data_IF_936390324632
#
_entry.id   IF_936390324632
#
_cell.length_a   1.000
_cell.length_b   1.000
_cell.length_c   1.000
_cell.angle_alpha   90.00
_cell.angle_beta   90.00
_cell.angle_gamma   90.00
#
_symmetry.space_group_name_H-M   'P 1'
#
loop_
_entity.id
_entity.type
_entity.pdbx_description
1 polymer ?
#
# COMPACT_ATOMS: atom_id res chain seq x y z
N UNK A 1 -18.78 -14.54 14.24
CA UNK A 1 -17.44 -13.81 14.05
C UNK A 1 -16.74 -14.05 13.19
N UNK A 2 -16.55 -12.49 12.62
CA UNK A 2 -15.02 -12.80 11.67
C UNK A 2 -13.94 -12.48 12.18
N UNK A 3 -12.67 -12.93 11.61
CA UNK A 3 -11.22 -12.60 12.22
C UNK A 3 -10.88 -11.18 12.02
N UNK A 4 -9.61 -10.87 12.77
CA UNK A 4 -8.86 -9.98 11.99
C UNK A 4 -8.12 -10.50 10.57
N UNK A 5 -8.55 -9.31 9.92
CA UNK A 5 -7.48 -9.51 8.48
C UNK A 5 -6.91 -8.27 8.61
N UNK A 6 -6.20 -7.71 7.43
CA UNK A 6 -5.51 -6.70 7.34
C UNK A 6 -6.27 -5.69 6.27
N UNK A 7 -6.35 -4.83 6.73
CA UNK A 7 -7.46 -3.69 6.38
C UNK A 7 -7.04 -2.36 5.73
N UNK A 8 -7.22 -1.73 4.38
CA UNK A 8 -6.51 -1.25 4.13
C UNK A 8 -7.32 0.31 3.99
N UNK A 9 -8.32 0.08 4.39
CA UNK A 9 -9.15 1.02 4.31
C UNK A 9 -8.30 2.32 5.63
N UNK A 10 -8.02 2.52 6.65
CA UNK A 10 -7.19 3.58 7.00
C UNK A 10 -6.19 4.09 6.22
N UNK A 11 -5.64 2.68 6.05
CA UNK A 11 -4.43 3.20 5.17
C UNK A 11 -4.62 4.06 3.99
N UNK A 12 -5.33 3.89 3.31
CA UNK A 12 -6.21 4.90 1.75
C UNK A 12 -6.63 5.83 2.40
N UNK A 13 -7.09 5.88 4.10
CA UNK A 13 -7.66 7.13 4.36
C UNK A 13 -6.58 8.33 4.86
N UNK A 14 -5.63 8.06 5.32
CA UNK A 14 -4.41 8.19 5.82
C UNK A 14 -3.90 9.00 4.46
N UNK A 15 -3.49 8.21 3.62
CA UNK A 15 -3.27 8.74 2.62
C UNK A 15 -3.70 9.80 1.79
N UNK A 16 -5.32 9.67 1.81
CA UNK A 16 -5.79 10.69 1.24
C UNK A 16 -6.28 11.83 1.76
N UNK A 17 -5.96 11.99 3.09
CA UNK A 17 -6.22 13.07 4.18
C UNK A 17 -4.46 14.00 3.80
N UNK A 18 -3.75 13.64 3.44
CA UNK A 18 -2.21 14.04 3.22
C UNK A 18 -2.49 14.73 1.88
N UNK A 19 -3.51 14.94 1.02
CA UNK A 19 -3.09 15.54 -0.02
C UNK A 19 -2.15 15.71 -1.24
N UNK A 20 -1.92 14.11 -1.19
CA UNK A 20 -0.12 13.77 -1.90
C UNK A 20 -0.62 13.45 -3.50
N UNK A 21 -1.46 12.69 -3.52
CA UNK A 21 -1.98 11.88 -4.51
C UNK A 21 -3.40 12.96 -5.44
N UNK A 22 -3.94 13.03 -6.51
CA UNK A 22 -4.81 13.73 -7.24
C UNK A 22 -6.05 12.24 -6.71
N UNK A 23 -5.42 11.41 -6.70
CA UNK A 23 -6.64 10.26 -6.48
C UNK A 23 -6.15 9.00 -5.60
N UNK A 24 -6.42 8.31 -4.95
CA UNK A 24 -6.22 6.95 -4.21
C UNK A 24 -7.01 5.70 -4.49
N UNK A 25 -6.14 5.08 -4.82
CA UNK A 25 -7.27 3.80 -5.41
C UNK A 25 -7.00 2.40 -5.12
N UNK A 26 -7.76 1.53 -5.04
CA UNK A 26 -7.69 -0.34 -4.97
C UNK A 26 -6.68 -0.69 -6.05
N UNK A 27 -6.70 -2.07 -6.21
CA UNK A 27 -6.10 -2.63 -7.28
C UNK A 27 -7.33 -2.95 -8.64
N UNK A 28 -8.56 -2.60 -8.14
CA UNK A 28 -9.79 -2.68 -9.44
C UNK A 28 -8.84 -2.21 -10.92
N UNK A 29 -8.54 -0.54 -10.24
CA UNK A 29 -8.93 0.43 -11.42
C UNK A 29 -7.35 0.80 -11.79
N UNK A 30 -5.76 -0.12 -11.38
CA UNK A 30 -4.86 -0.28 -11.48
C UNK A 30 -4.60 -0.78 -13.06
N UNK A 31 -5.33 -1.64 -13.17
CA UNK A 31 -5.22 -2.04 -14.85
C UNK A 31 -5.53 -1.33 -15.89
N UNK A 32 -6.82 -0.76 -16.13
CA UNK A 32 -7.26 0.31 -16.29
C UNK A 32 -6.72 1.61 -16.57
N UNK A 33 -5.92 2.03 -15.69
CA UNK A 33 -4.95 3.38 -15.36
C UNK A 33 -3.44 2.94 -15.93
N UNK A 34 -3.40 1.77 -16.31
CA UNK A 34 -2.02 0.79 -16.74
C UNK A 34 -2.35 1.56 -18.64
N UNK A 35 -3.55 0.71 -18.91
CA UNK A 35 -3.76 1.34 -20.08
C UNK A 35 -4.14 1.94 -20.94
N UNK A 36 -4.61 3.18 -20.05
CA UNK A 36 -5.19 4.70 -20.25
C UNK A 36 -4.77 5.35 -20.33
N UNK A 37 -3.77 5.13 -19.49
CA UNK A 37 -3.28 6.48 -18.80
C UNK A 37 -3.58 7.00 -17.18
N UNK A 38 -2.31 7.84 -16.77
CA UNK A 38 -3.10 7.94 -15.35
C UNK A 38 -3.17 9.64 -15.57
N UNK A 39 -4.34 9.99 -15.94
CA UNK A 39 -4.35 11.55 -16.30
C UNK A 39 -4.71 12.18 -14.92
N UNK A 40 -3.78 13.37 -14.39
CA UNK A 40 -4.31 14.01 -13.16
C UNK A 40 -3.15 13.00 -12.10
N UNK A 41 -2.17 12.75 -12.62
CA UNK A 41 -1.24 12.02 -12.18
C UNK A 41 -0.84 13.17 -10.48
N UNK A 42 -0.04 12.83 -9.95
CA UNK A 42 0.27 11.54 -9.29
C UNK A 42 -1.00 10.59 -8.80
N UNK A 43 -1.11 9.20 -9.02
CA UNK A 43 -1.82 8.19 -8.04
C UNK A 43 -1.54 7.66 -7.80
N UNK A 44 -2.16 7.01 -6.58
CA UNK A 44 -1.50 5.82 -5.96
C UNK A 44 -2.71 4.67 -5.67
N UNK A 45 -2.29 3.62 -6.18
CA UNK A 45 -2.73 2.19 -5.71
C UNK A 45 -2.16 1.71 -4.54
N UNK A 46 -2.93 1.68 -3.73
CA UNK A 46 -2.95 0.85 -2.37
C UNK A 46 -3.22 -0.93 -2.59
N UNK A 47 -2.89 -1.56 -2.72
CA UNK A 47 -2.91 -3.47 -2.57
C UNK A 47 -2.63 -3.54 -1.67
N UNK A 48 -3.18 -4.73 -1.20
CA UNK A 48 -2.49 -6.07 -0.19
C UNK A 48 -1.44 -7.42 -1.29
N UNK A 49 -0.68 -7.13 0.21
CA UNK A 49 0.51 -8.27 -0.43
C UNK A 49 0.21 -9.75 0.08
N UNK A 50 0.76 -9.68 1.12
CA UNK A 50 0.40 -10.76 2.31
C UNK A 50 0.08 -10.59 3.83
N UNK A 51 -0.19 -12.40 4.10
CA UNK A 51 -0.24 -12.03 5.38
C UNK A 51 0.50 -13.16 5.57
N UNK A 52 1.25 -13.53 6.98
CA UNK A 52 2.10 -14.23 7.44
C UNK A 52 1.81 -14.67 8.76
N UNK A 53 0.97 -15.15 9.20
CA UNK A 53 0.46 -15.48 10.47
C UNK A 53 1.39 -16.52 11.20
N UNK A 54 1.92 -16.18 13.01
CA UNK A 54 2.46 -17.06 13.45
C UNK A 54 2.31 -17.37 14.84
N UNK A 55 1.18 -19.07 14.85
CA UNK A 55 0.82 -19.28 15.73
C UNK A 55 1.08 -18.99 17.17
N UNK A 56 0.84 -18.21 17.97
CA UNK A 56 1.51 -18.03 19.45
C UNK A 56 1.00 -19.06 20.71
N UNK A 57 -0.52 -19.90 20.35
CA UNK A 57 -0.54 -20.95 21.28
C UNK A 57 -2.54 -20.74 21.14
N UNK A 58 -2.83 -22.05 21.97
CA UNK A 58 -4.48 -21.56 22.12
C UNK A 58 -4.81 -21.93 23.53
N UNK A 59 -5.34 -20.96 23.67
CA UNK A 59 -5.98 -21.07 25.37
C UNK A 59 -7.41 -20.92 25.56
N UNK A 60 -7.91 -22.11 25.96
CA UNK A 60 -9.59 -21.62 26.29
C UNK A 60 -9.54 -21.89 25.01
N UNK A 61 -9.94 -22.70 24.19
CA UNK A 61 -10.56 -22.41 22.72
C UNK A 61 -10.60 -21.10 21.77
N UNK A 62 -9.28 -21.36 22.54
CA UNK A 62 -9.19 -19.14 21.47
C UNK A 62 -7.89 -19.57 20.47
N UNK A 63 -7.43 -19.41 19.69
CA UNK A 63 -6.08 -19.86 18.86
C UNK A 63 -5.72 -18.12 19.01
N UNK A 64 -4.59 -18.05 19.09
CA UNK A 64 -3.79 -16.33 19.20
C UNK A 64 -2.57 -16.64 17.92
N UNK A 65 -2.88 -15.66 16.96
CA UNK A 65 -1.61 -15.64 16.36
C UNK A 65 -1.08 -14.46 15.93
N UNK A 66 0.17 -13.80 15.94
CA UNK A 66 0.92 -12.59 15.41
C UNK A 66 0.65 -12.59 13.85
N UNK A 67 0.20 -11.67 13.41
CA UNK A 67 0.58 -11.63 11.76
C UNK A 67 1.31 -10.39 11.33
N UNK A 68 2.00 -11.13 10.58
CA UNK A 68 2.97 -9.84 9.60
C UNK A 68 2.10 -9.60 8.52
N UNK A 69 2.00 -8.43 7.96
CA UNK A 69 1.05 -8.19 7.05
C UNK A 69 1.58 -7.40 5.95
N UNK A 70 1.54 -7.56 4.84
CA UNK A 70 2.25 -6.77 3.03
C UNK A 70 1.18 -5.70 2.76
N UNK A 71 1.64 -4.93 2.25
CA UNK A 71 1.07 -4.05 1.69
C UNK A 71 1.51 -3.72 0.83
N UNK A 72 1.49 -2.21 -0.24
CA UNK A 72 1.92 -1.94 -1.38
C UNK A 72 1.03 -0.66 -1.29
N UNK A 73 1.77 0.51 -2.09
CA UNK A 73 1.75 1.53 -2.33
C UNK A 73 2.24 2.10 -3.61
N UNK A 74 1.18 1.55 -4.54
CA UNK A 74 2.39 2.04 -5.95
C UNK A 74 1.59 3.46 -6.72
N UNK A 75 3.14 4.12 -6.76
CA UNK A 75 2.63 4.98 -7.59
C UNK A 75 2.76 5.64 -8.84
N UNK A 76 2.06 6.11 -9.37
CA UNK A 76 2.12 6.45 -11.28
C UNK A 76 2.16 8.09 -11.25
N UNK A 77 3.48 8.14 -12.13
CA UNK A 77 3.21 9.62 -12.28
C UNK A 77 3.28 9.75 -14.00
N UNK A 78 3.08 10.81 -15.05
CA UNK A 78 2.67 10.46 -16.55
C UNK A 78 3.03 11.62 -16.51
N UNK A 79 4.15 11.68 -17.54
CA UNK A 79 4.85 13.35 -18.31
C UNK A 79 3.86 13.13 -19.61
N UNK A 80 3.34 13.80 -19.81
CA UNK A 80 2.38 13.89 -21.26
C UNK A 80 3.42 14.86 -22.30
N UNK A 81 5.03 15.39 -22.06
CA UNK A 81 5.47 16.62 -22.84
C UNK A 81 6.13 15.78 -23.23
N UNK A 82 6.50 14.50 -23.22
CA UNK A 82 7.66 13.74 -23.44
C UNK A 82 9.20 14.17 -23.58
N UNK A 83 9.45 14.54 -22.40
CA UNK A 83 11.12 14.92 -22.13
C UNK A 83 11.55 13.57 -20.79
N UNK A 84 11.38 12.86 -21.77
CA UNK A 84 12.34 11.14 -21.64
C UNK A 84 11.67 10.76 -20.32
N UNK A 85 10.50 11.40 -19.61
CA UNK A 85 9.99 10.79 -18.38
C UNK A 85 10.81 11.89 -17.00
N UNK A 86 11.48 12.89 -17.45
CA UNK A 86 12.33 14.07 -16.19
C UNK A 86 10.87 14.01 -15.34
N UNK A 87 9.95 14.64 -15.55
CA UNK A 87 8.81 15.63 -15.12
C UNK A 87 8.36 14.25 -14.05
N UNK A 88 7.93 13.18 -14.80
CA UNK A 88 7.21 12.18 -14.00
C UNK A 88 8.05 11.47 -13.00
N UNK A 89 9.31 11.44 -13.02
CA UNK A 89 10.32 10.77 -12.42
C UNK A 89 10.25 12.16 -11.31
N UNK A 90 10.57 13.43 -11.38
CA UNK A 90 11.21 14.09 -10.17
C UNK A 90 9.60 14.36 -9.36
N UNK A 91 8.01 13.73 -9.62
CA UNK A 91 7.06 14.00 -9.17
C UNK A 91 6.90 12.91 -8.66
N UNK A 92 7.58 11.69 -8.80
CA UNK A 92 7.44 10.06 -8.17
C UNK A 92 8.66 10.44 -6.89
N UNK A 93 9.48 11.11 -6.92
CA UNK A 93 10.59 11.36 -5.94
C UNK A 93 10.07 12.23 -5.03
N UNK A 94 9.50 13.48 -5.46
CA UNK A 94 8.72 14.38 -4.56
C UNK A 94 7.66 13.98 -3.28
N UNK A 95 6.59 13.10 -4.20
CA UNK A 95 5.35 12.42 -3.26
C UNK A 95 5.96 11.15 -2.68
N UNK A 96 7.28 10.60 -2.81
CA UNK A 96 7.55 9.42 -2.79
C UNK A 96 8.82 9.83 -1.36
N UNK A 97 9.39 10.74 -1.35
CA UNK A 97 9.88 11.68 0.25
C UNK A 97 9.20 12.10 1.32
N UNK A 98 7.70 12.48 0.56
CA UNK A 98 6.34 13.02 1.56
C UNK A 98 5.56 11.39 2.15
N UNK A 99 5.70 10.70 0.90
CA UNK A 99 4.74 9.46 1.54
C UNK A 99 5.60 8.41 2.25
N UNK A 100 6.61 8.14 2.34
CA UNK A 100 7.81 7.16 3.69
C UNK A 100 7.38 7.90 4.97
N UNK A 101 7.76 9.42 5.44
CA UNK A 101 7.49 9.57 6.43
C UNK A 101 5.87 9.85 6.94
N UNK A 102 4.77 9.63 5.70
CA UNK A 102 3.58 9.75 6.22
C UNK A 102 3.19 8.66 6.86
N UNK A 103 3.51 7.20 6.53
CA UNK A 103 3.25 6.19 6.92
C UNK A 103 4.01 5.35 7.72
N UNK A 104 5.68 5.40 7.55
CA UNK A 104 6.77 4.79 8.79
C UNK A 104 6.42 4.94 9.80
N UNK A 105 6.12 4.67 10.82
CA UNK A 105 6.14 5.07 12.56
C UNK A 105 5.16 4.87 12.62
N UNK A 106 3.65 5.20 11.62
CA UNK A 106 2.29 5.17 12.20
C UNK A 106 1.53 3.54 12.11
N UNK A 107 0.27 3.74 12.59
CA UNK A 107 -0.06 2.59 12.84
C UNK A 107 -1.69 2.47 12.85
N UNK A 108 -2.57 2.10 11.99
CA UNK A 108 -3.98 2.43 12.35
C UNK A 108 -4.51 1.44 13.54
N UNK A 109 -5.56 1.35 13.93
CA UNK A 109 -5.73 1.33 15.52
C UNK A 109 -5.82 0.01 15.85
N UNK A 110 -6.14 -0.49 14.62
CA UNK A 110 -6.17 -2.57 14.52
C UNK A 110 -4.59 -3.30 15.07
N UNK A 111 -3.47 -2.44 14.39
CA UNK A 111 -1.98 -2.97 14.49
C UNK A 111 -1.50 -2.75 16.00
N UNK A 112 -0.39 -4.11 15.92
CA UNK A 112 0.15 -4.05 17.27
C UNK A 112 1.71 -3.25 17.63
N UNK A 113 1.47 -2.53 16.13
CA UNK A 113 3.13 -1.73 15.90
C UNK A 113 3.10 -1.29 14.81
N UNK A 114 3.91 0.18 14.50
CA UNK A 114 3.65 1.14 13.34
C UNK A 114 4.43 0.36 12.22
N UNK A 115 3.80 0.94 11.42
CA UNK A 115 4.07 0.38 9.93
C UNK A 115 5.43 0.93 9.51
N UNK A 116 6.55 0.15 8.77
CA UNK A 116 7.49 -0.17 8.72
C UNK A 116 7.84 -0.69 7.16
N UNK A 117 8.65 0.57 6.07
CA UNK A 117 9.03 0.54 4.82
C UNK A 117 10.04 -0.73 5.11
N UNK A 118 9.86 -1.49 3.81
CA UNK A 118 10.53 -2.87 3.48
C UNK A 118 11.46 -2.64 2.40
N UNK A 119 10.94 -2.32 1.23
CA UNK A 119 11.55 -1.95 0.10
C UNK A 119 11.09 -1.05 -1.23
N UNK A 120 11.47 -0.85 -1.62
CA UNK A 120 10.59 0.27 -2.99
C UNK A 120 11.72 -0.28 -4.25
N UNK A 121 10.94 -0.63 -5.32
CA UNK A 121 11.10 -0.62 -6.65
C UNK A 121 10.22 -0.55 -7.44
N UNK A 122 11.08 0.19 -8.72
CA UNK A 122 10.39 0.32 -10.20
C UNK A 122 9.44 -0.79 -10.96
N UNK A 123 8.13 -0.43 -11.14
CA UNK A 123 7.36 -1.07 -11.83
C UNK A 123 7.55 -1.37 -12.77
N UNK A 124 8.04 -2.99 -13.34
CA UNK A 124 8.31 -3.63 -14.52
C UNK A 124 7.04 -4.24 -14.90
N UNK A 125 6.79 -3.52 -16.32
CA UNK A 125 5.26 -4.32 -16.68
C UNK A 125 4.37 -3.54 -17.55
N UNK A 126 3.86 -3.89 -18.29
CA UNK A 126 3.54 -2.81 -19.91
C UNK A 126 2.72 -1.77 -19.44
N UNK A 127 3.32 -0.84 -19.30
CA UNK A 127 2.85 0.98 -18.97
C UNK A 127 2.64 1.34 -20.02
N UNK A 128 2.00 2.31 -20.29
CA UNK A 128 1.63 3.31 -21.13
C UNK A 128 2.55 4.35 -21.13
N UNK A 129 3.18 4.47 -22.84
CA UNK A 129 4.34 5.31 -23.19
C UNK A 129 4.25 6.81 -21.76
N UNK A 130 5.44 7.15 -21.38
CA UNK A 130 5.15 8.19 -20.46
C UNK A 130 4.52 8.07 -19.03
N UNK A 131 4.40 6.89 -19.02
CA UNK A 131 3.70 6.39 -17.87
C UNK A 131 4.98 5.39 -17.15
N UNK A 132 5.50 6.24 -15.41
CA UNK A 132 6.24 5.79 -14.45
C UNK A 132 5.98 5.29 -13.35
N UNK A 133 5.83 4.30 -12.92
CA UNK A 133 5.36 3.47 -11.51
C UNK A 133 6.38 2.98 -10.41
N UNK A 134 6.05 3.42 -9.05
CA UNK A 134 7.07 3.04 -8.21
C UNK A 134 6.00 2.41 -7.36
N UNK A 135 6.75 1.40 -6.97
CA UNK A 135 6.14 0.18 -5.72
C UNK A 135 6.72 -0.07 -4.43
N UNK A 136 6.12 1.31 -3.63
CA UNK A 136 6.86 0.64 -1.96
C UNK A 136 5.67 -0.34 -1.42
N UNK A 137 6.57 -1.30 -0.50
CA UNK A 137 6.25 -2.29 0.10
C UNK A 137 6.24 -2.26 0.98
N UNK A 138 5.35 -2.22 2.29
CA UNK A 138 5.07 -1.89 3.74
C UNK A 138 4.77 -2.78 4.59
N UNK A 139 5.25 -3.24 5.69
CA UNK A 139 5.03 -3.96 6.56
C UNK A 139 4.15 -3.42 7.86
N UNK A 140 2.88 -4.69 8.32
CA UNK A 140 2.41 -3.67 9.56
C UNK A 140 2.03 -5.43 10.10
N UNK A 141 2.12 -5.24 12.00
CA UNK A 141 2.00 -6.71 12.63
C UNK A 141 0.66 -6.01 13.13
N UNK A 142 -0.23 -7.28 13.21
CA UNK A 142 -1.50 -7.67 14.49
C UNK A 142 -2.11 -9.22 15.10
N UNK A 143 -2.30 -8.61 15.62
CA UNK A 143 -2.67 -10.62 16.78
C UNK A 143 -4.04 -11.04 15.78
N UNK A 144 -4.26 -11.59 15.66
CA UNK A 144 -5.74 -12.32 15.55
C UNK A 144 -6.02 -13.26 16.56
N UNK A 145 -6.95 -13.17 16.97
CA UNK A 145 -7.72 -14.04 17.76
C UNK A 145 -9.10 -15.16 16.87
N UNK A 146 -9.02 -16.11 17.27
CA UNK A 146 -9.82 -17.43 16.32
C UNK A 146 -10.55 -18.06 17.16
N UNK A 147 -12.18 -17.94 17.69
CA UNK A 147 -12.22 -18.94 18.14
C UNK A 147 -12.55 -20.30 17.84
N UNK A 148 -11.50 -21.16 18.47
CA UNK A 148 -12.00 -22.58 17.86
C UNK A 148 -12.45 -23.24 19.15
N UNK A 149 -14.17 -22.87 18.73
CA UNK A 149 -15.28 -23.60 19.26
C UNK A 149 -16.28 -25.04 18.30
N UNK A 150 -16.36 -25.56 19.01
CA UNK A 150 -17.06 -26.57 18.55
C UNK A 150 -18.68 -25.94 18.91
#
# INVERSE_FOLDING_TARGET
>A
MSAPVLQLAPIIARIEAAGLYRSVAGARDMARVAREGAAGSPIAFVMPGSEEPRPSGVAGGVQHSAVTARFMVITLAEDLRRDAGGRALSQLEEVRAQLLPLLEGWGPDYASGPVAHQRGQLVTGPLRGGLIGWQDDFTLRFRRRITTGA
#
